data_IF_343046515633
#
_entry.id   IF_343046515633
#
_cell.length_a   1.000
_cell.length_b   1.000
_cell.length_c   1.000
_cell.angle_alpha   90.00
_cell.angle_beta   90.00
_cell.angle_gamma   90.00
#
_symmetry.space_group_name_H-M   'P 1'
#
loop_
_entity.id
_entity.type
_entity.pdbx_description
1 polymer ?
#
# COMPACT_ATOMS: atom_id res chain seq x y z
N UNK A 1 0.65 -16.63 -18.66
CA UNK A 1 -0.57 -15.96 -18.76
C UNK A 1 -0.24 -14.62 -17.35
N UNK A 2 0.23 -14.38 -17.16
CA UNK A 2 -0.27 -13.03 -17.41
C UNK A 2 -1.11 -12.44 -16.46
N UNK A 3 -1.10 -11.94 -14.95
CA UNK A 3 -1.86 -10.82 -14.57
C UNK A 3 -0.89 -9.32 -15.02
N UNK A 4 -1.16 -9.04 -16.09
CA UNK A 4 -0.81 -7.46 -16.08
C UNK A 4 -0.68 -6.51 -15.42
N UNK A 5 0.19 -5.56 -15.25
CA UNK A 5 0.39 -4.19 -14.97
C UNK A 5 -0.82 -3.12 -14.41
N UNK A 6 -0.51 -3.06 -12.99
CA UNK A 6 -1.61 -1.72 -12.51
C UNK A 6 -0.82 -0.68 -12.32
N UNK A 7 -0.56 0.11 -12.98
CA UNK A 7 -0.07 1.84 -12.96
C UNK A 7 1.42 1.88 -12.62
N UNK A 8 2.56 1.81 -13.79
CA UNK A 8 3.38 2.65 -13.81
C UNK A 8 3.03 4.20 -14.63
N UNK A 9 3.26 5.16 -13.91
CA UNK A 9 3.58 6.56 -14.27
C UNK A 9 2.82 7.54 -13.33
N UNK A 10 4.32 8.79 -12.84
CA UNK A 10 4.92 9.01 -13.80
C UNK A 10 6.40 9.46 -13.38
N UNK A 11 7.29 9.62 -13.64
CA UNK A 11 8.31 10.33 -13.28
C UNK A 11 9.54 10.81 -12.37
N UNK A 12 11.00 10.15 -12.35
CA UNK A 12 12.61 10.48 -12.35
C UNK A 12 12.17 11.25 -11.22
N UNK A 13 13.63 10.46 -10.16
CA UNK A 13 14.64 9.41 -10.74
C UNK A 13 14.49 8.38 -10.18
N UNK A 14 14.71 7.37 -10.52
CA UNK A 14 14.78 6.21 -10.25
C UNK A 14 14.59 5.81 -8.25
N UNK A 15 14.34 6.02 -7.60
CA UNK A 15 14.40 5.78 -6.35
C UNK A 15 13.41 4.80 -6.43
N UNK A 16 13.94 3.55 -5.76
CA UNK A 16 13.56 2.38 -5.19
C UNK A 16 12.34 2.47 -4.25
N UNK A 17 11.08 1.89 -4.45
CA UNK A 17 9.65 2.26 -3.70
C UNK A 17 10.40 1.12 -2.30
N UNK A 18 9.55 2.27 -1.52
CA UNK A 18 9.51 1.66 0.37
C UNK A 18 8.56 1.31 0.06
N UNK A 19 8.63 -0.39 0.24
CA UNK A 19 8.11 -1.71 0.90
C UNK A 19 7.37 -1.30 2.10
N UNK A 20 6.31 -1.06 2.84
CA UNK A 20 5.20 -1.06 3.85
C UNK A 20 4.50 -1.94 3.96
N UNK A 21 4.75 -2.97 5.16
CA UNK A 21 3.81 -3.83 5.56
C UNK A 21 3.00 -3.07 6.82
N UNK A 22 1.67 -3.46 7.19
CA UNK A 22 1.09 -2.92 8.21
C UNK A 22 0.19 -3.96 9.01
N UNK A 23 0.84 -4.03 10.46
CA UNK A 23 1.00 -4.98 11.33
C UNK A 23 -0.48 -5.10 12.23
N UNK A 24 -1.64 -5.20 12.17
CA UNK A 24 -3.18 -4.83 11.65
C UNK A 24 -4.03 -4.25 11.95
N UNK A 25 -5.04 -4.42 11.41
CA UNK A 25 -6.62 -4.08 10.64
C UNK A 25 -7.67 -3.69 11.16
N UNK A 26 -7.54 -2.64 12.39
CA UNK A 26 -8.46 -2.52 12.99
C UNK A 26 -8.62 -0.96 12.76
N UNK A 27 -9.30 -0.05 14.05
CA UNK A 27 -9.65 1.40 13.90
C UNK A 27 -8.00 2.35 12.99
N UNK A 28 -6.89 1.93 13.79
CA UNK A 28 -5.78 2.88 13.67
C UNK A 28 -5.13 2.24 12.28
N UNK A 29 -4.94 1.06 11.90
CA UNK A 29 -4.59 0.49 10.90
C UNK A 29 -5.56 0.32 9.45
N UNK A 30 -6.22 0.39 9.67
CA UNK A 30 -7.53 0.87 8.42
C UNK A 30 -7.62 2.50 7.69
N UNK A 31 -7.27 3.22 8.94
CA UNK A 31 -6.92 4.59 8.48
C UNK A 31 -5.47 5.12 7.92
N UNK A 32 -4.51 4.15 8.51
CA UNK A 32 -3.11 3.76 7.77
C UNK A 32 -3.22 3.37 6.36
N UNK A 33 -3.49 2.47 6.18
CA UNK A 33 -4.20 2.03 4.90
C UNK A 33 -4.59 2.64 3.89
N UNK A 34 -5.25 3.41 4.12
CA UNK A 34 -6.10 4.36 3.78
C UNK A 34 -5.62 5.84 3.12
N UNK A 35 -4.90 6.32 4.19
CA UNK A 35 -4.09 7.21 4.17
C UNK A 35 -2.73 7.56 3.10
N UNK A 36 -1.73 6.05 3.19
CA UNK A 36 -1.19 5.62 2.31
C UNK A 36 -1.96 5.44 0.82
N UNK A 37 -2.87 4.71 0.62
CA UNK A 37 -2.98 4.81 -0.88
C UNK A 37 -3.98 5.89 -1.41
N UNK A 38 -5.02 7.24 -0.47
CA UNK A 38 -4.88 8.12 -1.23
C UNK A 38 -4.18 9.26 -1.39
N UNK A 39 -3.06 9.40 -0.03
CA UNK A 39 -2.17 10.65 -0.05
C UNK A 39 -0.58 9.92 -0.91
N UNK A 40 -0.66 9.32 -1.87
CA UNK A 40 0.83 8.59 -2.18
C UNK A 40 1.44 9.66 -2.94
N UNK A 41 0.93 10.41 -3.79
CA UNK A 41 2.01 11.60 -4.14
C UNK A 41 2.45 12.39 -2.93
N UNK A 42 1.78 12.93 -2.09
CA UNK A 42 2.49 13.92 -0.85
C UNK A 42 3.55 13.11 -0.24
N UNK A 43 2.71 11.64 0.32
CA UNK A 43 3.88 10.70 0.57
C UNK A 43 5.38 10.69 -0.24
N UNK A 44 5.07 10.47 -1.42
CA UNK A 44 6.30 10.25 -2.03
C UNK A 44 7.28 11.89 -2.21
N UNK A 45 6.41 12.79 -2.52
CA UNK A 45 7.20 14.33 -2.13
C UNK A 45 8.02 14.06 -0.76
N UNK A 46 7.75 13.92 0.12
CA UNK A 46 7.82 14.45 1.30
C UNK A 46 9.00 13.33 1.63
N UNK A 47 9.30 12.06 1.10
CA UNK A 47 9.36 10.74 1.28
C UNK A 47 10.85 10.69 0.97
N UNK A 48 10.63 11.38 -0.40
CA UNK A 48 11.74 11.22 -1.36
C UNK A 48 11.56 9.57 -2.75
N UNK A 49 11.19 8.82 -1.94
CA UNK A 49 10.59 7.56 -2.41
C UNK A 49 8.88 7.48 -2.72
N UNK A 50 8.23 6.66 -3.63
CA UNK A 50 6.96 6.12 -3.57
C UNK A 50 6.85 4.67 -2.32
N UNK A 51 5.65 5.45 -1.82
CA UNK A 51 5.58 4.57 -0.50
C UNK A 51 4.60 3.21 -1.35
N UNK A 52 4.60 2.00 -1.34
CA UNK A 52 4.06 0.92 -1.79
C UNK A 52 3.66 -0.21 -0.90
N UNK A 53 2.24 -0.46 -0.31
CA UNK A 53 1.94 -1.04 0.47
C UNK A 53 1.83 -2.95 0.14
N UNK A 54 2.79 -3.34 1.13
CA UNK A 54 3.11 -4.89 0.47
C UNK A 54 2.22 -5.96 1.06
N UNK A 55 1.60 -5.70 1.96
CA UNK A 55 0.56 -6.76 2.79
C UNK A 55 0.45 -6.39 4.61
N UNK A 56 -0.72 -6.86 5.22
CA UNK A 56 -1.78 -6.26 5.84
C UNK A 56 -1.74 -7.26 6.93
N UNK A 57 -0.93 -7.70 8.09
CA UNK A 57 -0.53 -9.09 8.76
C UNK A 57 -1.91 -8.56 9.78
N UNK A 58 -3.05 -9.55 9.74
CA UNK A 58 -3.83 -9.90 10.36
C UNK A 58 -4.20 -11.14 11.09
N UNK A 59 -5.00 -11.44 12.28
CA UNK A 59 -5.23 -12.56 12.65
C UNK A 59 -6.27 -13.13 12.18
N UNK A 60 -7.20 -12.53 11.61
CA UNK A 60 -8.23 -13.70 10.48
C UNK A 60 -8.51 -12.81 9.45
N UNK A 61 -8.05 -13.25 8.42
CA UNK A 61 -8.34 -13.14 6.97
C UNK A 61 -9.63 -12.95 6.62
N UNK A 62 -10.18 -13.98 7.03
CA UNK A 62 -11.61 -14.06 7.18
C UNK A 62 -13.13 -12.66 6.58
N UNK A 63 -13.56 -13.13 6.18
CA UNK A 63 -14.86 -11.98 5.75
C UNK A 63 -13.99 -10.64 5.21
N UNK A 64 -15.06 -9.93 4.95
CA UNK A 64 -14.65 -8.56 3.97
C UNK A 64 -14.02 -7.49 5.49
N UNK A 65 -12.59 -7.04 4.96
CA UNK A 65 -11.91 -5.85 5.85
C UNK A 65 -11.55 -4.71 5.14
N UNK A 66 -12.21 -4.58 3.90
CA UNK A 66 -11.66 -3.59 3.60
C UNK A 66 -10.19 -3.39 2.22
N UNK A 67 -10.05 -4.31 2.36
CA UNK A 67 -8.19 -4.62 1.95
C UNK A 67 -8.93 -5.53 0.91
N UNK A 68 -8.32 -6.17 -0.67
CA UNK A 68 -8.08 -6.97 -1.14
C UNK A 68 -7.50 -8.69 -0.63
N UNK A 69 -8.19 -9.52 -0.81
CA UNK A 69 -7.32 -10.65 0.15
C UNK A 69 -6.11 -10.99 -0.37
N UNK A 70 -5.66 -10.92 -1.65
CA UNK A 70 -4.08 -10.86 -1.80
C UNK A 70 -3.28 -10.21 -0.81
N UNK A 71 -3.33 -9.06 -0.42
CA UNK A 71 -3.09 -8.51 0.71
C UNK A 71 -3.32 -8.73 2.37
N UNK A 72 -3.90 -9.81 2.38
CA UNK A 72 -4.34 -10.43 4.26
C UNK A 72 -3.23 -11.62 4.09
#
# INVERSE_FOLDING_TARGET
>A
MSKSDKAAGAAEPATSPIGVAVLGLGNVGSEVVRIIEQTAPDLAARIGAPLELRGVAVRNVSGDRGVPREML
#
